data_IF_851162900314
#
_entry.id   IF_851162900314
#
_cell.length_a   1.000
_cell.length_b   1.000
_cell.length_c   1.000
_cell.angle_alpha   90.00
_cell.angle_beta   90.00
_cell.angle_gamma   90.00
#
_symmetry.space_group_name_H-M   'P 1'
#
loop_
_entity.id
_entity.type
_entity.pdbx_description
1 polymer ?
#
# COMPACT_ATOMS: atom_id res chain seq x y z
N UNK A 1 -14.23 75.84 -47.19
CA UNK A 1 -14.99 75.45 -47.36
C UNK A 1 -14.64 73.65 -46.62
N UNK A 2 -15.59 73.41 -45.61
CA UNK A 2 -16.19 71.84 -45.05
C UNK A 2 -14.96 70.95 -45.52
N UNK A 3 -15.15 69.56 -44.58
CA UNK A 3 -15.44 69.24 -43.13
C UNK A 3 -14.91 68.22 -42.84
N UNK A 4 -14.96 67.88 -41.60
CA UNK A 4 -14.69 66.82 -40.32
C UNK A 4 -15.14 65.92 -40.73
N UNK A 5 -14.29 64.52 -40.57
CA UNK A 5 -14.82 63.15 -40.20
C UNK A 5 -14.19 62.17 -39.37
N UNK A 6 -14.95 62.03 -37.67
CA UNK A 6 -14.23 61.50 -36.84
C UNK A 6 -14.59 59.90 -37.30
N UNK A 7 -13.83 58.99 -37.76
CA UNK A 7 -14.05 57.84 -37.44
C UNK A 7 -13.51 57.40 -36.40
N UNK A 8 -15.22 56.44 -35.71
CA UNK A 8 -14.89 55.58 -34.27
C UNK A 8 -14.05 54.00 -34.70
N UNK A 9 -13.31 53.94 -34.17
CA UNK A 9 -12.99 52.28 -34.09
C UNK A 9 -13.60 51.46 -33.31
N UNK A 10 -14.12 50.65 -33.86
CA UNK A 10 -15.34 49.57 -33.45
C UNK A 10 -13.82 48.54 -32.87
N UNK A 11 -14.09 48.40 -31.47
CA UNK A 11 -13.78 47.55 -30.65
C UNK A 11 -14.12 45.75 -31.58
N UNK A 12 -13.42 44.96 -31.53
CA UNK A 12 -13.28 43.66 -31.71
C UNK A 12 -12.67 42.83 -30.26
N UNK A 13 -13.10 42.68 -29.59
CA UNK A 13 -12.71 42.08 -28.72
C UNK A 13 -12.87 40.55 -29.11
N UNK A 14 -11.19 39.66 -29.48
CA UNK A 14 -11.51 38.11 -30.00
C UNK A 14 -11.32 37.75 -28.13
N UNK A 15 -12.16 37.10 -27.80
CA UNK A 15 -12.79 36.06 -26.80
C UNK A 15 -11.74 34.73 -27.23
N UNK A 16 -10.25 34.12 -27.00
CA UNK A 16 -10.11 33.37 -26.78
C UNK A 16 -10.81 32.72 -25.81
N UNK A 17 -11.96 31.13 -26.14
CA UNK A 17 -12.08 30.67 -25.54
C UNK A 17 -11.16 30.20 -24.85
N UNK A 18 -10.46 29.63 -23.52
CA UNK A 18 -10.04 28.89 -23.07
C UNK A 18 -10.65 27.39 -22.77
N UNK A 19 -10.30 26.86 -23.38
CA UNK A 19 -10.89 25.24 -23.33
C UNK A 19 -10.18 24.47 -22.26
N UNK A 20 -10.83 24.48 -21.38
CA UNK A 20 -10.28 23.70 -19.94
C UNK A 20 -10.65 22.19 -20.33
N UNK A 21 -9.64 21.77 -20.51
CA UNK A 21 -9.62 20.40 -20.51
C UNK A 21 -9.79 19.72 -19.09
N UNK A 22 -10.88 19.49 -18.70
CA UNK A 22 -11.54 18.61 -17.62
C UNK A 22 -10.02 17.47 -17.26
N UNK A 23 -9.25 17.50 -16.98
CA UNK A 23 -8.23 15.88 -17.31
C UNK A 23 -9.39 15.35 -16.58
N UNK A 24 -9.43 13.45 -16.91
CA UNK A 24 -10.59 12.48 -16.78
C UNK A 24 -10.33 12.21 -14.98
N UNK A 25 -10.53 12.18 -13.83
CA UNK A 25 -10.52 12.22 -12.76
C UNK A 25 -10.38 10.52 -12.69
N UNK A 26 -9.34 9.97 -12.56
CA UNK A 26 -9.20 8.84 -12.63
C UNK A 26 -10.03 7.91 -11.58
N UNK A 27 -11.21 7.45 -11.87
CA UNK A 27 -11.67 6.78 -10.38
C UNK A 27 -10.77 5.73 -9.82
N UNK A 28 -9.85 6.18 -8.51
CA UNK A 28 -9.50 5.86 -7.83
C UNK A 28 -10.69 4.60 -7.50
N UNK A 29 -9.82 3.06 -7.40
CA UNK A 29 -10.54 1.96 -6.58
C UNK A 29 -11.01 2.68 -4.82
N UNK A 30 -12.32 1.95 -4.90
CA UNK A 30 -12.49 2.51 -3.28
C UNK A 30 -11.72 1.49 -2.69
N UNK A 31 -10.73 1.58 -2.18
CA UNK A 31 -10.22 1.03 -1.45
C UNK A 31 -11.03 0.15 0.07
N UNK A 32 -10.76 -0.83 0.67
CA UNK A 32 -11.97 -1.28 1.35
C UNK A 32 -10.80 -2.31 2.39
N UNK A 33 -11.10 -1.62 3.77
CA UNK A 33 -10.27 -1.88 4.85
C UNK A 33 -9.58 -3.59 4.22
N UNK A 34 -8.14 -3.71 4.67
CA UNK A 34 -6.99 -4.67 4.90
C UNK A 34 -7.07 -4.52 6.02
N UNK A 35 -8.17 -6.08 6.55
CA UNK A 35 -8.56 -7.23 6.92
C UNK A 35 -7.38 -7.53 7.94
N UNK A 36 -7.65 -8.08 9.25
CA UNK A 36 -6.56 -9.14 10.06
C UNK A 36 -6.88 -10.16 8.88
N UNK A 37 -5.03 -10.84 9.44
CA UNK A 37 -5.43 -12.22 8.71
C UNK A 37 -6.08 -13.14 9.59
N UNK A 38 -7.14 -13.37 9.73
CA UNK A 38 -7.25 -14.96 10.88
C UNK A 38 -6.89 -16.17 10.99
N UNK A 39 -6.06 -16.26 9.33
CA UNK A 39 -6.31 -17.82 8.62
C UNK A 39 -4.17 -17.64 8.39
N UNK A 40 -3.46 -17.27 8.94
CA UNK A 40 -2.28 -17.83 9.00
C UNK A 40 -2.46 -19.19 9.35
N UNK A 41 -2.53 -20.42 8.49
CA UNK A 41 -2.70 -21.48 9.33
C UNK A 41 -1.22 -22.19 8.25
N UNK A 42 -0.24 -22.81 8.58
CA UNK A 42 0.79 -23.34 8.46
C UNK A 42 1.68 -22.33 7.43
N UNK A 43 1.80 -21.76 7.70
CA UNK A 43 2.85 -20.46 7.10
C UNK A 43 1.73 -20.07 5.98
N UNK A 44 0.67 -20.49 5.55
CA UNK A 44 0.25 -19.97 4.63
C UNK A 44 -1.07 -19.21 4.90
N UNK A 45 -1.97 -17.91 4.02
CA UNK A 45 -2.35 -17.28 4.37
C UNK A 45 -3.78 -17.35 2.68
N UNK A 46 -4.56 -16.89 2.73
CA UNK A 46 -5.82 -17.15 1.71
C UNK A 46 -5.46 -14.86 0.92
N UNK A 47 -4.99 -14.24 1.80
CA UNK A 47 -4.72 -12.76 1.00
C UNK A 47 -3.49 -12.59 1.36
N UNK A 48 -2.28 -12.85 2.17
CA UNK A 48 -1.23 -12.16 2.48
C UNK A 48 -0.20 -12.97 2.18
N UNK A 49 1.29 -12.63 1.87
CA UNK A 49 2.63 -12.94 1.44
C UNK A 49 3.69 -12.15 2.32
N UNK A 50 4.89 -13.04 2.60
CA UNK A 50 5.82 -11.85 3.37
C UNK A 50 6.02 -12.33 4.55
N UNK A 51 6.02 -11.79 5.07
CA UNK A 51 6.97 -11.80 7.08
C UNK A 51 5.98 -11.46 7.65
N UNK A 52 5.65 -11.97 8.92
CA UNK A 52 5.23 -11.67 10.06
C UNK A 52 6.24 -12.47 11.11
N UNK A 53 5.92 -11.82 12.34
CA UNK A 53 7.06 -12.57 13.85
C UNK A 53 5.92 -11.95 14.46
N UNK A 54 5.85 -13.03 15.15
CA UNK A 54 4.24 -12.81 17.05
C UNK A 54 5.13 -13.98 17.54
N UNK A 55 4.16 -14.15 18.82
CA UNK A 55 4.65 -14.65 20.03
C UNK A 55 5.59 -14.64 20.90
N UNK A 56 6.82 -13.71 20.56
CA UNK A 56 7.46 -12.72 21.48
C UNK A 56 7.67 -11.36 21.58
N UNK A 57 6.28 -10.96 21.56
CA UNK A 57 5.83 -9.49 21.48
C UNK A 57 5.96 -9.11 23.20
N UNK A 58 5.68 -7.60 23.71
CA UNK A 58 5.33 -6.76 22.45
C UNK A 58 6.22 -5.94 21.45
N UNK A 59 5.40 -6.21 19.97
CA UNK A 59 5.35 -5.59 19.03
C UNK A 59 5.34 -4.06 18.81
N UNK A 60 6.43 -2.92 19.17
CA UNK A 60 6.46 -1.62 19.16
C UNK A 60 6.60 -1.07 18.25
N UNK A 61 7.26 -1.08 17.30
CA UNK A 61 7.79 -1.01 15.81
C UNK A 61 8.20 -1.83 14.66
N UNK A 62 7.76 -1.45 13.77
CA UNK A 62 7.61 -2.29 12.38
C UNK A 62 8.66 -1.11 11.24
N UNK A 63 9.35 -1.57 10.33
CA UNK A 63 9.79 -0.67 9.49
C UNK A 63 10.59 -1.56 8.67
N UNK A 64 9.82 -1.18 7.09
CA UNK A 64 10.83 -1.80 5.52
C UNK A 64 10.84 -0.65 4.71
N UNK A 65 11.16 -0.96 3.58
CA UNK A 65 11.33 -0.58 2.49
C UNK A 65 11.33 -1.16 1.23
N UNK A 66 10.43 -0.59 0.09
CA UNK A 66 10.41 -1.47 -1.00
C UNK A 66 10.31 -0.70 -2.18
N UNK A 67 10.99 -1.40 -3.66
CA UNK A 67 10.30 -0.55 -4.96
C UNK A 67 8.86 -1.04 -5.16
N UNK A 68 8.31 0.34 -5.49
CA UNK A 68 6.82 0.14 -6.38
C UNK A 68 6.76 -0.70 -7.17
N UNK A 69 6.20 -1.74 -6.67
CA UNK A 69 6.17 -2.93 -8.72
C UNK A 69 5.36 -2.11 -9.40
N UNK A 70 5.63 -2.76 -10.54
CA UNK A 70 5.15 -2.84 -11.84
C UNK A 70 3.67 -3.90 -11.83
N UNK A 71 2.79 -3.42 -11.99
CA UNK A 71 1.55 -4.60 -12.82
C UNK A 71 1.68 -4.68 -13.91
N UNK A 72 1.30 -6.08 -14.42
CA UNK A 72 0.57 -6.60 -15.62
C UNK A 72 -0.81 -6.97 -15.46
N UNK A 73 -1.42 -5.47 -16.16
CA UNK A 73 -2.84 -5.43 -16.35
C UNK A 73 -3.16 -5.95 -17.52
N UNK A 74 -2.38 -6.57 -18.78
CA UNK A 74 -3.00 -7.65 -19.67
C UNK A 74 -2.88 -9.20 -19.49
N UNK A 75 -2.57 -9.19 -18.51
CA UNK A 75 -2.24 -10.95 -17.51
C UNK A 75 -3.95 -10.35 -16.68
N UNK A 76 -3.75 -9.60 -15.65
CA UNK A 76 -4.85 -8.96 -15.12
C UNK A 76 -5.98 -8.14 -14.75
N UNK A 77 -6.85 -7.93 -16.04
CA UNK A 77 -7.01 -6.83 -16.28
C UNK A 77 -7.89 -6.27 -15.07
N UNK A 78 -8.44 -6.46 -13.92
CA UNK A 78 -9.24 -6.14 -13.00
C UNK A 78 -8.93 -6.40 -11.84
N UNK A 79 -7.62 -6.46 -10.94
CA UNK A 79 -7.16 -6.68 -10.07
C UNK A 79 -6.86 -6.45 -8.80
N UNK A 80 -6.34 -6.23 -8.00
CA UNK A 80 -5.29 -5.56 -6.60
C UNK A 80 -4.41 -6.09 -6.38
N UNK A 81 -3.89 -5.45 -5.75
CA UNK A 81 -2.94 -5.77 -4.63
C UNK A 81 -2.04 -4.42 -3.37
N UNK A 82 -1.51 -4.84 -2.69
CA UNK A 82 -1.20 -4.02 -1.15
C UNK A 82 0.78 -4.07 -1.19
N UNK A 83 1.41 -3.12 -0.91
CA UNK A 83 2.57 -3.56 -0.21
C UNK A 83 2.68 -2.31 0.96
N UNK A 84 2.79 -3.33 2.46
CA UNK A 84 3.06 -2.21 3.33
C UNK A 84 3.83 -3.04 4.94
N UNK A 85 3.64 -2.25 5.26
CA UNK A 85 4.21 -2.58 7.07
C UNK A 85 3.29 -2.48 8.00
N UNK A 86 2.77 -3.35 9.20
CA UNK A 86 1.85 -2.91 10.23
C UNK A 86 2.33 -3.67 11.47
N UNK A 87 2.03 -3.28 12.74
CA UNK A 87 1.69 -3.87 14.01
C UNK A 87 0.20 -4.63 13.81
N UNK A 88 0.57 -5.41 14.51
CA UNK A 88 -0.80 -6.67 14.76
C UNK A 88 -1.56 -7.53 13.65
N UNK A 89 -2.50 -8.18 13.65
CA UNK A 89 -3.26 -8.48 12.36
C UNK A 89 -3.04 -10.16 12.11
N UNK A 90 -2.16 -10.71 12.37
CA UNK A 90 -1.96 -12.00 12.20
C UNK A 90 -2.45 -12.54 13.06
N UNK A 91 -2.12 -12.30 14.83
CA UNK A 91 -2.68 -12.92 16.30
C UNK A 91 -3.68 -12.51 16.54
N UNK A 92 -4.24 -11.30 15.67
CA UNK A 92 -5.52 -9.56 16.60
C UNK A 92 -5.81 -9.69 15.92
N UNK A 93 -6.74 -8.53 16.43
CA UNK A 93 -8.13 -8.25 15.46
C UNK A 93 -7.78 -6.82 14.92
N UNK A 94 -6.62 -6.39 15.15
CA UNK A 94 -6.84 -5.00 14.66
C UNK A 94 -5.23 -4.99 13.75
N UNK A 95 -5.15 -3.94 12.64
CA UNK A 95 -3.79 -3.92 12.20
C UNK A 95 -3.50 -2.09 12.10
N UNK A 96 -2.66 -2.05 12.04
CA UNK A 96 -2.09 -0.51 12.42
C UNK A 96 -1.06 -0.34 11.53
N UNK A 97 -1.40 0.23 10.08
CA UNK A 97 -0.60 -0.05 8.86
C UNK A 97 -0.70 1.39 7.83
N UNK A 98 0.66 1.07 7.02
CA UNK A 98 0.84 2.19 6.19
C UNK A 98 1.65 1.49 4.78
N UNK A 99 1.11 1.72 3.34
CA UNK A 99 1.56 1.28 2.68
C UNK A 99 1.25 1.97 1.06
N UNK A 100 1.49 1.07 0.29
CA UNK A 100 1.15 1.85 -1.31
C UNK A 100 -0.03 0.30 -2.13
N UNK A 101 -0.42 0.74 -2.98
CA UNK A 101 -1.06 -0.07 -3.73
C UNK A 101 -0.61 -0.12 -5.39
N UNK A 102 -1.00 -1.78 -6.09
CA UNK A 102 -0.86 -1.70 -7.46
C UNK A 102 -1.54 -2.07 -7.86
N UNK A 103 -2.99 -1.70 -8.01
CA UNK A 103 -3.87 -2.08 -9.23
C UNK A 103 -4.23 -2.33 -10.57
N UNK A 104 -5.12 -2.88 -10.60
CA UNK A 104 -5.38 -2.72 -12.56
C UNK A 104 -6.88 -2.70 -12.67
N UNK A 105 -7.00 -1.64 -13.30
CA UNK A 105 -8.23 -1.45 -13.77
C UNK A 105 -8.69 -1.32 -14.72
N UNK A 106 -9.81 -2.11 -15.61
CA UNK A 106 -9.74 -2.22 -17.09
C UNK A 106 -8.61 -2.41 -17.95
N UNK A 107 -7.30 -2.94 -17.44
CA UNK A 107 -6.13 -3.37 -18.36
C UNK A 107 -5.43 -2.45 -17.89
N UNK A 108 -5.67 -1.30 -17.13
CA UNK A 108 -4.59 0.26 -17.02
C UNK A 108 -4.25 -0.14 -15.20
N UNK A 109 -3.06 0.31 -14.99
CA UNK A 109 -2.39 0.09 -14.03
C UNK A 109 -2.99 1.52 -13.22
N UNK A 110 -3.19 1.29 -11.44
CA UNK A 110 -3.47 2.59 -10.58
C UNK A 110 -3.04 2.13 -9.60
N UNK A 111 -1.64 3.38 -9.22
CA UNK A 111 -1.21 3.33 -7.75
C UNK A 111 -1.62 4.50 -6.83
N UNK A 112 -1.62 4.37 -5.67
CA UNK A 112 -1.62 4.95 -4.83
C UNK A 112 -1.09 5.42 -3.44
N UNK A 113 -1.27 5.46 -2.40
CA UNK A 113 -0.45 5.19 -1.13
C UNK A 113 -1.44 5.74 0.09
N UNK A 114 -1.70 4.81 1.49
CA UNK A 114 -2.20 4.89 2.50
C UNK A 114 -1.93 4.76 3.91
N UNK A 115 -2.98 5.05 4.64
CA UNK A 115 -2.21 4.35 6.10
C UNK A 115 -3.88 3.78 6.14
N UNK A 116 -3.78 3.13 7.22
CA UNK A 116 -5.33 2.35 7.42
C UNK A 116 -4.77 2.05 9.50
N UNK A 117 -6.14 2.13 10.05
CA UNK A 117 -5.99 1.81 11.64
C UNK A 117 -7.51 0.90 11.51
N UNK A 118 -7.05 -0.32 11.03
CA UNK A 118 -8.01 -1.29 10.98
C UNK A 118 -8.90 -2.02 12.45
N UNK A 119 -10.19 -1.57 12.37
CA UNK A 119 -10.99 -2.29 11.35
C UNK A 119 -11.79 -0.64 10.67
N UNK A 120 -10.99 0.68 10.89
CA UNK A 120 -11.18 1.74 9.73
C UNK A 120 -11.31 1.50 8.84
N UNK A 121 -11.65 2.15 8.20
CA UNK A 121 -11.04 2.09 6.51
C UNK A 121 -9.78 3.24 6.22
N UNK A 122 -9.09 2.65 4.96
CA UNK A 122 -8.12 3.30 4.58
C UNK A 122 -7.99 4.58 4.23
N UNK A 123 -6.96 5.89 4.92
CA UNK A 123 -7.10 7.29 4.46
C UNK A 123 -5.87 7.29 3.16
N UNK A 124 -6.78 7.33 1.64
CA UNK A 124 -5.41 7.36 0.90
C UNK A 124 -4.78 8.78 0.72
N UNK A 125 -4.06 8.96 0.40
CA UNK A 125 -3.04 10.12 0.37
C UNK A 125 -3.05 10.81 -1.09
N UNK A 126 -3.18 11.83 -1.36
CA UNK A 126 -3.51 12.43 -2.64
C UNK A 126 -2.26 12.34 -3.73
N UNK A 127 -0.79 12.34 -3.14
CA UNK A 127 0.43 12.53 -3.81
C UNK A 127 0.59 11.08 -4.78
N UNK A 128 1.27 11.68 -5.89
CA UNK A 128 1.64 10.41 -7.10
C UNK A 128 2.03 9.42 -6.24
N UNK A 129 1.67 8.26 -7.07
CA UNK A 129 2.60 7.27 -6.71
C UNK A 129 2.64 6.04 -8.17
N UNK A 130 3.92 5.97 -8.59
CA UNK A 130 4.44 4.94 -10.20
C UNK A 130 4.99 4.37 -9.92
N UNK A 131 4.98 3.01 -11.07
CA UNK A 131 6.39 1.44 -11.09
C UNK A 131 7.58 2.31 -10.66
N UNK A 132 8.60 1.72 -9.88
CA UNK A 132 9.71 1.89 -9.58
C UNK A 132 10.27 3.12 -8.66
N UNK A 133 8.86 3.59 -8.10
CA UNK A 133 9.31 4.44 -6.71
C UNK A 133 9.82 3.74 -5.63
N UNK A 134 10.78 4.29 -4.88
CA UNK A 134 11.34 3.95 -3.73
C UNK A 134 10.22 4.20 -1.99
N UNK A 135 10.04 3.56 -1.70
CA UNK A 135 9.13 3.79 -0.43
C UNK A 135 10.09 3.17 0.75
N UNK A 136 9.79 4.23 1.65
CA UNK A 136 10.15 3.55 3.26
C UNK A 136 8.94 3.98 4.34
N UNK A 137 8.47 2.84 4.83
CA UNK A 137 7.34 2.95 5.81
C UNK A 137 8.33 2.45 7.28
N UNK A 138 7.27 2.82 8.11
CA UNK A 138 7.71 2.49 9.58
C UNK A 138 6.04 2.96 10.25
N UNK A 139 5.76 1.95 11.26
CA UNK A 139 4.56 2.01 12.18
C UNK A 139 5.55 1.41 13.66
N UNK A 140 4.93 3.08 14.80
CA UNK A 140 5.45 3.05 16.00
C UNK A 140 4.48 3.07 17.06
N UNK A 141 4.68 2.28 17.87
CA UNK A 141 3.51 2.53 19.49
C UNK A 141 4.23 2.96 19.94
N UNK A 142 3.85 4.42 20.54
CA UNK A 142 4.21 5.54 21.40
C UNK A 142 3.31 5.41 22.71
N UNK A 143 2.84 4.39 23.16
CA UNK A 143 2.43 3.56 24.14
C UNK A 143 0.84 5.20 24.27
N UNK A 144 0.09 4.17 25.49
CA UNK A 144 -1.11 4.72 25.52
C UNK A 144 -1.93 4.72 24.47
N UNK A 145 -2.43 3.84 23.76
CA UNK A 145 -2.77 3.33 22.27
C UNK A 145 -2.91 4.12 21.41
N UNK A 146 -1.10 5.00 21.25
CA UNK A 146 -0.80 5.73 20.18
C UNK A 146 -0.01 5.33 19.17
N UNK A 147 -0.20 5.31 17.97
CA UNK A 147 0.47 4.91 16.81
C UNK A 147 1.06 5.60 16.00
N UNK A 148 2.14 5.47 15.41
CA UNK A 148 3.15 7.22 14.86
C UNK A 148 3.02 5.96 13.53
N UNK A 149 2.30 6.76 12.56
CA UNK A 149 2.67 6.04 10.92
C UNK A 149 3.21 6.86 10.14
N UNK A 150 4.39 6.27 9.59
CA UNK A 150 4.97 7.43 8.31
C UNK A 150 5.27 6.31 6.85
N UNK A 151 5.05 6.95 5.98
CA UNK A 151 5.36 6.83 4.72
C UNK A 151 5.79 7.83 3.92
N UNK A 152 6.96 7.73 3.21
CA UNK A 152 7.76 8.42 1.94
C UNK A 152 8.23 7.95 0.91
N UNK A 153 8.02 8.34 -0.07
CA UNK A 153 8.14 8.36 -1.40
C UNK A 153 9.88 9.01 -1.65
N UNK A 154 10.73 8.26 -1.28
CA UNK A 154 12.10 9.01 -1.79
C UNK A 154 12.35 9.45 -2.97
N UNK A 155 11.70 8.96 -4.12
CA UNK A 155 12.15 9.13 -5.72
C UNK A 155 11.09 10.43 -5.65
N UNK A 156 9.74 10.72 -4.76
CA UNK A 156 9.16 11.70 -5.15
C UNK A 156 9.98 13.27 -4.20
N UNK A 157 9.99 12.70 -3.38
CA UNK A 157 10.47 13.31 -1.91
C UNK A 157 9.40 14.21 -1.09
N UNK A 158 8.28 13.33 -1.21
CA UNK A 158 7.17 13.29 0.14
C UNK A 158 7.42 12.40 0.84
N UNK A 159 6.73 13.08 2.20
CA UNK A 159 6.75 11.92 3.38
C UNK A 159 5.43 12.54 3.73
N UNK A 160 4.28 11.23 4.49
CA UNK A 160 3.12 11.57 5.22
C UNK A 160 3.74 10.81 6.74
N UNK A 161 3.45 11.66 7.55
CA UNK A 161 3.36 11.00 8.72
C UNK A 161 2.26 11.77 10.06
N UNK A 162 1.15 10.55 9.67
CA UNK A 162 0.20 10.36 11.21
C UNK A 162 -0.12 9.74 12.61
N UNK A 163 -0.46 10.43 13.18
CA UNK A 163 -0.76 10.13 14.95
C UNK A 163 -2.12 9.64 14.91
N UNK A 164 -2.20 8.21 15.36
CA UNK A 164 -3.84 7.54 15.44
C UNK A 164 -3.53 7.02 16.63
N UNK A 165 -4.92 6.66 17.39
CA UNK A 165 -5.28 5.78 18.54
C UNK A 165 -6.12 4.77 18.60
N UNK A 166 -5.61 3.83 18.72
CA UNK A 166 -6.19 2.32 18.76
C UNK A 166 -5.69 1.86 20.39
N UNK A 167 -7.03 1.96 21.13
CA UNK A 167 -6.66 1.30 22.53
C UNK A 167 -6.85 -0.55 22.80
N UNK A 168 -7.73 -0.77 22.01
CA UNK A 168 -7.64 -2.31 21.91
C UNK A 168 -6.77 -3.27 20.94
N UNK A 169 -5.76 -2.36 20.25
CA UNK A 169 -4.09 -2.95 19.87
C UNK A 169 -3.83 -4.10 21.07
N UNK A 170 -3.39 -5.14 19.99
CA UNK A 170 -2.84 -6.22 21.08
C UNK A 170 -1.36 -5.86 21.25
N UNK A 171 -0.21 -5.75 20.39
CA UNK A 171 0.80 -5.14 19.60
C UNK A 171 1.55 -6.79 19.24
N UNK A 172 0.61 -7.87 18.86
CA UNK A 172 0.98 -9.28 19.11
C UNK A 172 2.01 -9.33 17.82
N UNK A 173 1.88 -8.76 17.16
CA UNK A 173 2.73 -8.99 15.53
C UNK A 173 3.34 -7.75 15.21
N UNK A 174 4.55 -8.12 14.35
CA UNK A 174 4.96 -7.27 13.39
C UNK A 174 5.25 -7.62 11.98
N UNK A 175 4.78 -6.74 11.05
CA UNK A 175 4.48 -7.57 9.61
C UNK A 175 5.33 -6.27 8.04
N UNK A 176 5.52 -7.36 7.63
CA UNK A 176 5.55 -6.39 6.00
C UNK A 176 5.77 -7.59 5.04
N UNK A 177 4.15 -6.65 4.31
CA UNK A 177 3.48 -8.46 3.34
C UNK A 177 3.37 -7.53 2.12
N UNK A 178 3.00 -8.54 1.08
CA UNK A 178 2.19 -8.30 0.15
C UNK A 178 0.94 -8.98 -0.03
N UNK A 179 -0.27 -8.04 -0.05
CA UNK A 179 -1.28 -8.57 -0.03
C UNK A 179 -2.51 -9.01 -0.97
N UNK A 180 -3.38 -9.33 -1.28
CA UNK A 180 -4.43 -9.26 -2.05
C UNK A 180 -5.46 -8.78 -0.97
N UNK A 181 -6.32 -7.71 -1.17
CA UNK A 181 -7.29 -6.54 -0.48
C UNK A 181 -8.36 -7.33 -0.39
N UNK A 182 -9.11 -7.45 0.88
CA UNK A 182 -10.12 -7.85 0.70
C UNK A 182 -11.78 -7.10 0.40
N UNK A 183 -12.45 -7.38 0.15
CA UNK A 183 -14.45 -6.55 -0.06
C UNK A 183 -14.75 -6.92 0.74
N UNK A 184 -16.20 -6.65 0.59
CA UNK A 184 -17.87 -7.52 0.79
C UNK A 184 -17.65 -8.97 0.32
N UNK A 185 -17.50 -9.31 -0.80
CA UNK A 185 -17.26 -10.94 -1.39
C UNK A 185 -16.06 -11.47 -0.91
N UNK A 186 -15.14 -11.34 -0.04
CA UNK A 186 -14.29 -11.71 0.71
C UNK A 186 -12.87 -11.22 -0.31
N UNK A 187 -11.83 -12.00 -0.28
CA UNK A 187 -10.37 -11.32 -1.04
C UNK A 187 -10.65 -10.99 -2.05
N UNK A 188 -10.01 -9.94 -2.78
CA UNK A 188 -10.12 -9.49 -4.23
C UNK A 188 -8.88 -10.51 -5.54
N UNK A 189 -9.16 -10.76 -6.01
CA UNK A 189 -8.54 -11.11 -7.47
C UNK A 189 -7.09 -10.28 -7.46
N UNK A 190 -6.30 -11.36 -7.19
CA UNK A 190 -4.72 -10.75 -7.03
C UNK A 190 -4.21 -9.80 -8.30
N UNK A 191 -3.74 -8.82 -8.41
CA UNK A 191 -2.85 -8.24 -9.76
C UNK A 191 -1.90 -8.68 -9.72
N UNK A 192 -1.09 -9.38 -11.15
CA UNK A 192 0.24 -9.55 -11.44
C UNK A 192 1.33 -8.51 -11.27
N UNK A 193 2.07 -8.17 -10.11
CA UNK A 193 2.85 -7.89 -9.56
C UNK A 193 4.47 -8.08 -9.87
N UNK A 194 4.79 -8.91 -10.72
CA UNK A 194 5.45 -10.09 -11.15
C UNK A 194 6.48 -10.10 -9.51
N UNK A 195 7.06 -9.21 -9.08
CA UNK A 195 7.80 -9.27 -7.78
C UNK A 195 8.06 -8.16 -7.22
N UNK A 196 7.45 -8.21 -6.26
CA UNK A 196 8.19 -6.95 -4.83
C UNK A 196 8.95 -7.21 -4.10
N UNK A 197 9.76 -6.06 -4.32
CA UNK A 197 11.80 -6.48 -3.32
C UNK A 197 11.30 -5.28 -2.23
N UNK A 198 11.23 -6.35 -0.70
CA UNK A 198 11.52 -5.63 0.08
C UNK A 198 12.91 -5.63 1.11
N UNK A 199 12.78 -4.72 1.53
CA UNK A 199 14.26 -4.24 2.15
C UNK A 199 14.45 -3.86 3.80
N UNK A 200 15.25 -4.21 4.34
CA UNK A 200 15.71 -3.31 5.95
C UNK A 200 14.24 -3.83 6.58
N UNK A 201 13.70 -4.66 6.46
CA UNK A 201 12.64 -5.18 7.31
C UNK A 201 13.21 -5.53 9.10
N UNK A 202 12.61 -4.60 9.77
CA UNK A 202 12.66 -4.49 11.43
C UNK A 202 11.23 -4.61 11.49
N UNK A 203 11.70 -5.13 13.10
CA UNK A 203 10.45 -5.45 14.26
C UNK A 203 11.69 -5.10 15.70
N UNK A 204 10.98 -4.41 16.57
CA UNK A 204 11.62 -3.59 17.70
C UNK A 204 12.79 -3.09 17.11
N UNK A 205 12.88 -2.65 16.02
CA UNK A 205 14.34 -1.71 15.70
C UNK A 205 15.61 -2.66 15.38
N UNK A 206 15.34 -4.01 15.57
CA UNK A 206 16.34 -5.25 15.05
C UNK A 206 15.77 -5.73 13.71
N UNK A 207 16.30 -6.31 12.62
CA UNK A 207 16.65 -6.65 11.72
C UNK A 207 16.10 -8.32 11.70
N UNK A 208 14.99 -8.43 10.67
CA UNK A 208 14.60 -9.37 10.74
C UNK A 208 15.17 -10.56 9.59
N UNK A 209 15.80 -11.56 10.71
CA UNK A 209 16.55 -12.72 9.25
C UNK A 209 15.65 -14.40 9.92
N UNK A 210 16.49 -15.40 9.23
CA UNK A 210 15.75 -16.37 9.15
C UNK A 210 16.38 -17.14 10.38
N UNK A 211 16.78 -16.57 11.15
CA UNK A 211 16.83 -17.13 12.82
C UNK A 211 15.96 -16.30 13.76
N UNK A 212 14.98 -15.20 13.32
CA UNK A 212 14.55 -14.16 14.26
C UNK A 212 13.63 -15.29 15.03
N UNK A 213 13.17 -15.41 16.34
CA UNK A 213 12.11 -16.27 16.98
C UNK A 213 10.77 -15.73 16.56
N UNK A 214 9.99 -16.97 16.12
CA UNK A 214 8.55 -16.13 15.66
C UNK A 214 8.76 -15.99 14.40
N UNK A 215 9.27 -15.51 13.96
CA UNK A 215 9.20 -15.47 12.38
C UNK A 215 8.78 -16.45 12.04
N UNK A 216 7.86 -15.74 10.62
CA UNK A 216 6.75 -16.95 10.02
C UNK A 216 6.92 -16.17 8.34
N UNK A 217 7.36 -17.16 7.62
CA UNK A 217 7.38 -16.76 6.09
C UNK A 217 5.97 -17.18 5.44
N UNK A 218 4.89 -16.19 5.95
CA UNK A 218 3.32 -16.99 4.92
C UNK A 218 3.51 -16.60 3.12
N UNK A 219 2.70 -17.66 2.90
CA UNK A 219 2.39 -18.52 1.66
C UNK A 219 1.04 -17.89 1.10
N UNK A 220 0.88 -17.20 0.36
CA UNK A 220 -0.11 -17.06 0.00
C UNK A 220 -0.87 -17.57 -1.00
N UNK A 221 -2.14 -18.60 -0.46
CA UNK A 221 -2.29 -19.58 -1.26
C UNK A 221 -4.10 -19.61 -0.89
N UNK A 222 -4.98 -20.17 -1.96
CA UNK A 222 -6.19 -20.32 -2.55
C UNK A 222 -6.77 -21.60 -2.72
N UNK A 223 -7.27 -22.56 -2.27
CA UNK A 223 -7.72 -23.61 -3.02
C UNK A 223 -6.75 -24.69 -3.51
N UNK A 224 -5.98 -24.45 -2.45
CA UNK A 224 -4.16 -25.11 -3.15
C UNK A 224 -3.65 -24.41 -4.02
N UNK A 225 -4.27 -23.70 -4.84
CA UNK A 225 -3.09 -22.51 -5.36
C UNK A 225 -2.49 -21.61 -4.91
N UNK A 226 -1.05 -22.00 -5.04
CA UNK A 226 -0.23 -20.55 -4.46
C UNK A 226 -0.51 -19.46 -5.57
N UNK A 227 -0.48 -18.32 -4.81
CA UNK A 227 -0.30 -17.34 -5.52
C UNK A 227 0.65 -16.46 -5.15
N UNK A 228 0.89 -16.16 -4.29
CA UNK A 228 2.31 -15.58 -4.05
C UNK A 228 3.19 -15.94 -3.24
N UNK A 229 4.66 -15.76 -2.64
CA UNK A 229 5.38 -16.23 -1.97
C UNK A 229 6.56 -15.67 -1.45
N UNK A 230 7.13 -15.55 -0.07
CA UNK A 230 8.39 -14.65 -0.11
C UNK A 230 9.73 -15.68 -0.40
N UNK A 231 10.58 -14.97 -1.22
CA UNK A 231 12.07 -16.07 -0.82
C UNK A 231 12.21 -15.66 0.63
N UNK A 232 13.25 -16.77 1.27
CA UNK A 232 13.79 -16.20 1.81
C UNK A 232 14.74 -15.25 2.62
N UNK A 233 14.26 -14.37 3.56
CA UNK A 233 14.65 -13.37 4.58
C UNK A 233 16.46 -13.50 4.62
N UNK A 234 17.29 -12.37 4.31
CA UNK A 234 18.04 -11.98 4.83
C UNK A 234 17.82 -10.69 5.54
N UNK A 235 19.01 -10.34 6.65
CA UNK A 235 19.37 -9.15 7.08
C UNK A 235 18.37 -8.29 6.75
N UNK A 236 16.49 -8.49 6.80
CA UNK A 236 15.61 -7.53 6.40
C UNK A 236 14.85 -7.47 5.15
N UNK A 237 16.16 -7.91 3.83
CA UNK A 237 15.80 -8.68 2.73
C UNK A 237 15.17 -9.54 2.13
N UNK A 238 14.15 -9.57 1.75
CA UNK A 238 13.56 -10.33 0.64
C UNK A 238 12.77 -9.75 -0.45
N UNK A 239 12.31 -11.22 -1.28
CA UNK A 239 11.48 -10.80 -2.49
C UNK A 239 10.07 -11.10 -2.41
N UNK A 240 9.18 -10.78 -2.91
CA UNK A 240 7.64 -11.60 -2.87
C UNK A 240 7.12 -11.73 -4.03
N UNK A 241 6.93 -13.17 -4.33
CA UNK A 241 6.66 -13.26 -6.31
C UNK A 241 5.31 -13.88 -6.69
N UNK A 242 4.84 -13.21 -6.96
CA UNK A 242 3.48 -13.34 -8.03
C UNK A 242 3.67 -15.07 -8.94
N UNK A 243 2.59 -15.70 -8.80
CA UNK A 243 2.30 -16.86 -9.40
C UNK A 243 1.23 -16.74 -10.11
N UNK A 244 -0.09 -16.59 -9.41
CA UNK A 244 -1.39 -16.78 -10.39
C UNK A 244 -2.46 -16.09 -9.61
N UNK A 245 -3.36 -15.76 -10.51
CA UNK A 245 -4.91 -15.33 -9.75
C UNK A 245 -5.77 -16.77 -9.31
#
# INVERSE_FOLDING_TARGET
MRPSHVSRAVITALAVGALSAAAPALAAGSHRAAGPNHRIDHSTSSNWSGYAVSGFGPYTSVSSSWTQPAVDCARTPTAWSAFWVGLDGDTTNTVEQTGTEADCSKGSAVYYAWYEMYPKYPFNYADRVSAGDSFSAAVTYSGSGYFKLTLSDTTRGWSHTTTQRLKSAKLGSAEAIAEAPSGSGGVLPLADFGTAAFSGATANGSLLTSSTPGLDPITMASGGTVKATPSSISSGGFSDTWYSQ
#
